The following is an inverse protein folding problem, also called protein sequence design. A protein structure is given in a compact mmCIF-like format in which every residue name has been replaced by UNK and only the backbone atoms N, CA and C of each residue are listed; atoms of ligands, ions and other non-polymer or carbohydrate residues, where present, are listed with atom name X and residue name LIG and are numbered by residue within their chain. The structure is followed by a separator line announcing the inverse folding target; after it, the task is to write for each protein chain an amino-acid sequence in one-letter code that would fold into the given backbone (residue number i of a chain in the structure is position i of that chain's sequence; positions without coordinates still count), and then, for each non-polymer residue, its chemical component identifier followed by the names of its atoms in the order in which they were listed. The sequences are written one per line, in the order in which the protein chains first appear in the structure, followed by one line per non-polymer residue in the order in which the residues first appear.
data_IF_590181158597
#
_entry.id   IF_590181158597
#
_cell.length_a   1.000
_cell.length_b   1.000
_cell.length_c   1.000
_cell.angle_alpha   90.00
_cell.angle_beta   90.00
_cell.angle_gamma   90.00
#
_symmetry.space_group_name_H-M   'P 1'
#
loop_
_entity.id
_entity.type
_entity.pdbx_description
1 polymer ?
#
# COMPACT_ATOMS: atom_id res chain seq x y z
N UNK A 1 -37.01 27.72 16.90
CA UNK A 1 -35.77 28.26 17.32
C UNK A 1 -35.01 27.00 17.17
N UNK A 2 -34.46 26.89 15.88
CA UNK A 2 -33.30 25.90 15.45
C UNK A 2 -32.58 27.16 15.09
N UNK A 3 -30.98 26.31 14.62
CA UNK A 3 -29.89 27.02 14.35
C UNK A 3 -29.08 27.83 15.22
N UNK A 4 -27.76 27.78 16.03
CA UNK A 4 -26.73 28.21 15.30
C UNK A 4 -25.49 27.61 15.94
N UNK A 5 -25.11 26.71 16.33
CA UNK A 5 -24.48 26.30 17.19
C UNK A 5 -23.44 25.28 16.99
N UNK A 6 -23.64 24.42 15.98
CA UNK A 6 -22.63 23.28 15.34
C UNK A 6 -21.61 23.45 14.41
N UNK A 7 -21.61 24.78 13.38
CA UNK A 7 -21.20 24.81 11.71
C UNK A 7 -19.73 25.63 12.19
N UNK A 8 -19.20 25.38 13.10
CA UNK A 8 -17.59 26.30 13.07
C UNK A 8 -16.98 25.57 12.86
N UNK A 9 -16.36 23.85 13.25
CA UNK A 9 -15.24 22.77 12.96
C UNK A 9 -15.21 21.73 12.55
N UNK A 10 -15.95 21.78 11.30
CA UNK A 10 -15.50 20.60 10.23
C UNK A 10 -14.42 20.54 9.21
N UNK A 11 -13.22 20.14 9.42
CA UNK A 11 -12.30 20.40 8.72
C UNK A 11 -12.84 19.22 7.41
N UNK A 12 -12.71 19.18 6.22
CA UNK A 12 -13.59 18.07 5.55
C UNK A 12 -12.27 17.54 5.07
N UNK A 13 -12.31 16.18 5.53
CA UNK A 13 -11.47 14.92 5.00
C UNK A 13 -12.76 14.40 4.74
N UNK A 14 -12.76 13.62 3.02
CA UNK A 14 -13.52 12.77 2.27
C UNK A 14 -14.44 12.08 3.18
N UNK A 15 -15.81 12.45 2.89
CA UNK A 15 -16.76 11.69 3.42
C UNK A 15 -16.92 10.27 2.81
N UNK A 16 -16.31 9.35 3.54
CA UNK A 16 -16.77 7.80 3.52
C UNK A 16 -18.18 7.44 3.91
N UNK A 17 -19.10 7.59 3.27
CA UNK A 17 -20.67 7.35 3.59
C UNK A 17 -20.59 6.28 4.74
N UNK A 18 -20.60 6.13 5.73
CA UNK A 18 -20.97 4.97 7.01
C UNK A 18 -22.08 5.61 7.53
N UNK A 19 -22.95 4.99 7.27
CA UNK A 19 -24.30 4.71 7.67
C UNK A 19 -24.31 3.45 8.95
N UNK A 20 -24.03 4.11 10.46
CA UNK A 20 -23.89 3.44 11.83
C UNK A 20 -23.50 2.05 12.04
N UNK A 21 -22.94 1.73 12.67
CA UNK A 21 -22.65 0.10 13.37
C UNK A 21 -23.73 -0.18 14.35
N UNK A 22 -24.86 -0.98 14.43
CA UNK A 22 -24.90 -1.10 15.80
C UNK A 22 -25.03 -2.62 16.40
N UNK A 23 -24.46 -2.58 17.39
CA UNK A 23 -24.33 -4.10 17.99
C UNK A 23 -25.37 -4.06 18.02
N UNK A 24 -25.94 -5.40 17.15
CA UNK A 24 -26.75 -6.93 17.48
C UNK A 24 -26.92 -7.70 18.31
N UNK A 25 -27.15 -7.80 19.09
CA UNK A 25 -27.65 -8.74 20.10
C UNK A 25 -28.35 -10.65 19.19
N UNK A 26 -27.43 -11.13 18.59
CA UNK A 26 -27.88 -12.15 17.91
C UNK A 26 -28.71 -13.43 18.96
N UNK A 27 -28.77 -13.17 20.51
CA UNK A 27 -29.18 -13.91 21.33
C UNK A 27 -30.82 -14.01 21.45
N UNK A 28 -31.43 -12.50 21.09
CA UNK A 28 -32.65 -12.89 21.06
C UNK A 28 -33.56 -13.39 20.39
N UNK A 29 -35.00 -13.44 20.55
CA UNK A 29 -35.52 -14.21 19.63
C UNK A 29 -36.17 -13.82 18.39
N UNK A 30 -37.06 -12.01 19.07
CA UNK A 30 -36.85 -11.45 17.61
C UNK A 30 -36.07 -10.96 16.72
N UNK A 31 -34.69 -10.96 17.24
CA UNK A 31 -33.27 -11.07 15.98
C UNK A 31 -33.32 -12.16 15.31
N UNK A 32 -33.79 -13.24 15.74
CA UNK A 32 -33.48 -14.09 14.93
C UNK A 32 -34.57 -14.73 13.90
N UNK A 33 -35.32 -14.21 14.47
CA UNK A 33 -36.56 -14.49 13.71
C UNK A 33 -36.93 -13.30 12.46
N UNK A 34 -36.61 -11.96 13.05
CA UNK A 34 -36.12 -10.95 12.17
C UNK A 34 -34.91 -11.26 10.74
N UNK A 35 -33.83 -12.15 11.18
CA UNK A 35 -33.00 -12.21 10.71
C UNK A 35 -33.44 -13.90 9.66
N UNK A 36 -34.31 -14.45 9.95
CA UNK A 36 -34.65 -15.86 9.52
C UNK A 36 -35.92 -15.26 8.48
N UNK A 37 -36.83 -14.39 8.53
CA UNK A 37 -37.73 -14.21 7.27
C UNK A 37 -36.80 -13.03 6.36
N UNK A 38 -35.95 -12.22 7.12
CA UNK A 38 -34.73 -11.28 5.97
C UNK A 38 -34.21 -12.72 5.10
N UNK A 39 -33.65 -13.81 5.48
CA UNK A 39 -33.08 -14.84 5.10
C UNK A 39 -33.71 -15.23 3.77
N UNK A 40 -35.10 -15.21 3.95
CA UNK A 40 -36.20 -15.99 3.10
C UNK A 40 -36.44 -15.19 1.86
N UNK A 41 -36.66 -13.88 2.23
CA UNK A 41 -36.77 -12.67 0.95
C UNK A 41 -35.32 -12.40 0.81
N UNK A 42 -34.40 -12.33 1.00
CA UNK A 42 -33.00 -11.84 0.49
C UNK A 42 -32.50 -13.38 -0.52
N UNK A 43 -33.24 -14.56 -0.56
CA UNK A 43 -32.76 -15.49 -1.28
C UNK A 43 -33.98 -15.19 -2.80
N UNK A 44 -34.35 -14.30 -3.14
CA UNK A 44 -35.43 -13.74 -3.46
C UNK A 44 -35.09 -12.77 -4.52
N UNK A 45 -34.45 -11.49 -3.89
CA UNK A 45 -34.23 -10.51 -4.19
C UNK A 45 -32.71 -9.89 -5.10
N UNK A 46 -32.86 -9.74 -6.38
CA UNK A 46 -32.08 -9.20 -7.13
C UNK A 46 -32.36 -7.92 -7.28
N UNK A 47 -31.65 -7.07 -6.59
CA UNK A 47 -31.98 -5.33 -6.67
C UNK A 47 -30.37 -4.80 -7.37
N UNK A 48 -31.19 -4.01 -8.38
CA UNK A 48 -30.34 -2.97 -9.46
C UNK A 48 -29.62 -1.79 -8.99
N UNK A 49 -28.23 -1.54 -8.30
CA UNK A 49 -27.84 -0.15 -7.83
C UNK A 49 -26.67 0.64 -8.41
N UNK A 50 -26.53 1.73 -7.79
CA UNK A 50 -25.23 2.25 -8.19
C UNK A 50 -24.27 1.83 -8.09
N UNK A 51 -24.20 0.59 -7.84
CA UNK A 51 -23.08 -0.46 -7.95
C UNK A 51 -22.93 -1.64 -8.82
N UNK A 52 -23.97 -1.36 -9.30
CA UNK A 52 -24.65 -2.86 -10.30
C UNK A 52 -25.48 -4.04 -9.48
N UNK A 53 -25.34 -5.02 -10.13
CA UNK A 53 -26.00 -6.18 -9.53
C UNK A 53 -25.85 -6.29 -8.03
N UNK A 54 -26.88 -5.90 -7.14
CA UNK A 54 -26.84 -6.72 -5.91
C UNK A 54 -27.46 -7.97 -5.28
N UNK A 55 -26.56 -8.53 -5.03
CA UNK A 55 -26.92 -10.21 -4.42
C UNK A 55 -26.81 -10.46 -3.78
N UNK A 56 -27.41 -11.12 -2.50
CA UNK A 56 -26.66 -11.62 -1.14
C UNK A 56 -26.63 -13.37 -1.03
N UNK A 57 -25.90 -14.17 -0.62
CA UNK A 57 -26.07 -15.31 0.51
C UNK A 57 -26.88 -15.39 1.11
N UNK A 58 -27.05 -16.90 1.44
CA UNK A 58 -27.86 -17.39 2.33
C UNK A 58 -27.39 -16.87 4.06
N UNK A 59 -26.31 -16.64 3.86
CA UNK A 59 -25.52 -15.61 4.74
C UNK A 59 -25.65 -14.28 5.06
N UNK A 60 -26.10 -13.23 4.14
CA UNK A 60 -26.37 -11.83 3.98
C UNK A 60 -24.70 -11.14 3.29
N UNK A 61 -24.08 -12.35 2.82
CA UNK A 61 -22.95 -11.49 2.51
C UNK A 61 -22.98 -11.47 1.07
N UNK A 62 -22.86 -10.14 0.18
CA UNK A 62 -22.57 -9.58 -0.79
C UNK A 62 -22.04 -10.89 -1.76
N UNK A 63 -22.56 -11.29 -2.80
CA UNK A 63 -21.69 -12.38 -3.68
C UNK A 63 -22.16 -11.30 -5.00
N UNK A 64 -21.27 -12.05 -6.07
CA UNK A 64 -21.35 -11.56 -7.68
C UNK A 64 -21.31 -10.30 -7.75
N UNK A 65 -19.85 -9.58 -7.15
CA UNK A 65 -19.58 -7.98 -7.50
C UNK A 65 -18.15 -7.94 -7.84
N UNK A 66 -17.70 -6.64 -8.04
CA UNK A 66 -17.06 -6.23 -8.58
C UNK A 66 -16.15 -5.28 -8.64
N UNK A 67 -14.92 -4.79 -8.37
CA UNK A 67 -14.25 -3.71 -7.67
C UNK A 67 -13.40 -3.25 -8.40
N UNK A 68 -13.75 -1.67 -8.56
CA UNK A 68 -12.32 -1.01 -9.48
C UNK A 68 -11.43 -0.64 -8.69
N UNK A 69 -10.23 -1.26 -9.23
CA UNK A 69 -8.71 -0.62 -8.11
C UNK A 69 -8.49 0.19 -9.34
N UNK A 70 -8.32 1.64 -8.74
CA UNK A 70 -7.75 2.52 -9.38
C UNK A 70 -6.28 3.31 -8.01
N UNK A 71 -5.35 3.50 -8.86
CA UNK A 71 -3.86 4.20 -8.60
C UNK A 71 -4.13 5.98 -9.02
N UNK A 72 -3.45 6.47 -7.60
CA UNK A 72 -3.59 8.04 -8.05
C UNK A 72 -2.07 8.16 -8.04
N UNK A 73 -2.40 9.19 -9.46
CA UNK A 73 -1.09 10.17 -9.95
C UNK A 73 -0.43 10.70 -8.65
N UNK A 74 0.95 11.80 -8.85
CA UNK A 74 1.24 12.61 -8.74
C UNK A 74 0.66 13.63 -8.57
N UNK A 75 0.26 13.83 -9.77
CA UNK A 75 -0.85 14.79 -10.70
C UNK A 75 -2.26 15.07 -10.03
N UNK A 76 -2.93 14.15 -9.25
CA UNK A 76 -4.37 14.35 -8.78
C UNK A 76 -4.65 13.13 -9.46
N UNK A 77 -4.30 12.48 -10.86
CA UNK A 77 -5.46 11.88 -11.56
C UNK A 77 -6.15 10.44 -10.58
N UNK A 78 -6.89 10.10 -11.41
CA UNK A 78 -7.50 8.68 -10.96
C UNK A 78 -7.48 7.36 -11.79
N UNK A 79 -6.33 6.92 -12.53
CA UNK A 79 -6.60 5.63 -13.10
C UNK A 79 -6.62 4.64 -12.69
N UNK A 80 -7.70 3.61 -13.50
CA UNK A 80 -8.22 2.32 -13.11
C UNK A 80 -6.82 1.27 -13.62
N UNK A 81 -6.69 0.67 -12.86
CA UNK A 81 -5.29 0.02 -13.13
C UNK A 81 -6.31 -1.27 -12.89
N UNK A 82 -6.91 -1.70 -12.95
CA UNK A 82 -7.35 -3.54 -12.87
C UNK A 82 -8.86 -3.61 -12.04
N UNK A 83 -9.75 -4.47 -12.09
CA UNK A 83 -10.70 -4.78 -11.40
C UNK A 83 -10.79 -6.51 -10.97
N UNK A 84 -11.21 -6.75 -9.16
CA UNK A 84 -11.31 -7.20 -8.64
C UNK A 84 -12.80 -8.21 -8.27
N UNK A 85 -12.39 -9.21 -8.52
CA UNK A 85 -14.16 -9.84 -8.61
C UNK A 85 -14.27 -10.68 -7.78
N UNK A 86 -15.40 -10.77 -6.67
CA UNK A 86 -15.82 -11.88 -5.86
C UNK A 86 -15.41 -13.29 -5.71
N UNK A 87 -15.03 -13.47 -7.01
CA UNK A 87 -14.63 -15.38 -7.37
C UNK A 87 -13.59 -15.87 -8.39
N UNK A 88 -12.91 -14.21 -8.61
CA UNK A 88 -11.78 -14.55 -9.41
C UNK A 88 -10.66 -13.79 -8.91
N UNK A 89 -11.05 -12.83 -7.93
CA UNK A 89 -9.78 -12.23 -7.35
C UNK A 89 -9.21 -10.89 -8.21
N UNK A 90 -8.15 -10.46 -8.05
CA UNK A 90 -7.41 -9.44 -8.70
C UNK A 90 -7.07 -9.63 -10.19
N UNK A 91 -7.49 -8.83 -11.03
CA UNK A 91 -7.84 -9.19 -12.89
C UNK A 91 -7.05 -7.80 -12.94
N UNK A 92 -5.40 -7.46 -13.48
CA UNK A 92 -5.52 -6.11 -13.84
C UNK A 92 -5.33 -5.70 -15.50
N UNK A 93 -6.02 -4.69 -15.81
CA UNK A 93 -6.07 -4.64 -17.55
C UNK A 93 -4.85 -4.45 -17.94
N UNK A 94 -4.64 -5.35 -18.74
CA UNK A 94 -3.81 -5.99 -19.69
C UNK A 94 -3.47 -5.32 -21.00
N UNK A 95 -3.61 -3.45 -20.72
CA UNK A 95 -2.72 -2.37 -21.23
C UNK A 95 -2.25 -1.89 -20.05
N UNK A 96 -1.24 -2.07 -19.55
CA UNK A 96 -0.15 -0.76 -19.39
C UNK A 96 0.81 -0.28 -20.46
N UNK A 97 0.29 0.33 -20.96
CA UNK A 97 1.11 0.53 -22.11
C UNK A 97 2.35 1.42 -21.34
N UNK A 98 3.06 0.90 -20.33
CA UNK A 98 4.02 2.16 -19.69
C UNK A 98 4.12 1.06 -18.33
N UNK A 99 3.97 -0.43 -18.28
CA UNK A 99 4.66 -1.57 -16.89
C UNK A 99 6.45 -1.45 -17.59
N UNK A 100 6.94 -0.81 -18.27
CA UNK A 100 7.95 -1.10 -18.40
C UNK A 100 8.30 -2.36 -17.57
N UNK A 101 8.87 -3.54 -17.08
CA UNK A 101 9.35 -4.22 -16.31
C UNK A 101 10.77 -4.54 -16.54
N UNK A 102 11.25 -3.54 -17.54
CA UNK A 102 12.58 -3.21 -16.87
C UNK A 102 12.56 -2.36 -16.11
N UNK A 103 13.43 -2.61 -15.31
CA UNK A 103 14.01 -1.81 -13.88
C UNK A 103 14.18 -0.25 -13.84
N UNK A 104 12.90 0.35 -14.24
CA UNK A 104 13.15 2.36 -14.40
C UNK A 104 13.65 2.79 -12.93
N UNK A 105 14.77 2.52 -12.67
CA UNK A 105 15.30 3.51 -12.09
C UNK A 105 15.12 5.19 -12.06
N UNK A 106 14.60 5.82 -11.33
CA UNK A 106 14.55 7.23 -10.82
C UNK A 106 15.98 7.90 -11.48
N UNK A 107 16.16 8.89 -12.19
CA UNK A 107 17.09 9.40 -12.55
C UNK A 107 17.18 10.76 -11.93
N UNK A 108 16.36 10.79 -11.35
CA UNK A 108 16.61 12.54 -10.55
C UNK A 108 16.35 11.79 -9.02
N UNK A 109 16.33 10.12 -8.69
CA UNK A 109 16.45 10.46 -7.35
C UNK A 109 18.10 9.62 -7.03
N UNK A 110 18.49 10.33 -5.37
CA UNK A 110 19.71 9.98 -5.29
C UNK A 110 19.38 8.83 -4.06
N UNK A 111 20.01 7.45 -4.71
CA UNK A 111 19.93 5.96 -3.76
C UNK A 111 21.35 6.06 -3.19
N UNK A 112 20.30 5.87 -1.55
CA UNK A 112 21.30 5.19 -0.88
C UNK A 112 21.55 3.73 -0.87
N UNK A 113 23.10 3.34 -0.24
CA UNK A 113 23.31 2.46 -0.57
C UNK A 113 23.77 1.94 0.72
N UNK A 114 23.84 1.13 1.50
CA UNK A 114 24.07 0.90 2.78
C UNK A 114 25.42 -0.35 2.71
N UNK A 115 25.99 -0.27 3.62
CA UNK A 115 27.25 -1.46 3.78
C UNK A 115 27.72 -1.55 5.33
N UNK A 116 28.19 -2.75 5.61
CA UNK A 116 28.72 -2.72 7.40
C UNK A 116 30.12 -2.30 7.10
N UNK A 117 30.87 -2.06 8.27
CA UNK A 117 32.39 -1.33 7.99
C UNK A 117 33.04 -2.94 8.21
N UNK A 118 33.53 -3.43 7.27
CA UNK A 118 34.05 -4.55 7.19
C UNK A 118 35.52 -4.67 6.38
N UNK A 119 36.75 -4.35 6.97
CA UNK A 119 38.16 -4.12 5.99
C UNK A 119 38.44 -5.86 5.29
N UNK A 120 39.07 -5.84 4.31
CA UNK A 120 39.14 -4.92 3.73
C UNK A 120 38.13 -4.40 2.47
N UNK A 121 36.77 -5.05 2.90
CA UNK A 121 35.79 -4.72 1.68
C UNK A 121 35.29 -3.40 1.66
N UNK A 122 35.35 -3.24 3.03
CA UNK A 122 33.99 -1.38 3.12
C UNK A 122 35.29 -0.79 4.34
N UNK A 123 35.93 0.07 3.75
CA UNK A 123 36.68 1.16 4.76
C UNK A 123 35.41 2.10 4.85
N UNK A 124 35.88 3.03 5.77
CA UNK A 124 35.38 4.38 5.60
C UNK A 124 36.58 5.47 4.87
N UNK A 125 36.53 5.51 3.79
CA UNK A 125 37.77 5.98 2.97
C UNK A 125 37.24 7.20 3.02
N UNK A 126 38.17 8.42 3.21
CA UNK A 126 38.04 10.27 3.02
C UNK A 126 37.82 10.64 1.11
N UNK A 127 37.08 11.50 1.46
CA UNK A 127 36.51 11.66 -0.10
C UNK A 127 37.59 11.38 -0.76
N UNK A 128 37.94 10.94 -1.88
CA UNK A 128 38.95 11.31 -2.87
C UNK A 128 38.17 12.31 -4.17
N UNK A 129 38.66 13.63 -3.16
CA UNK A 129 38.61 14.71 -4.94
C UNK A 129 38.91 14.65 -5.93
N UNK A 130 39.11 13.68 -6.84
CA UNK A 130 39.23 13.68 -8.50
C UNK A 130 39.13 12.56 -9.02
N UNK A 131 38.28 13.36 -10.55
CA UNK A 131 38.54 13.72 -11.15
C UNK A 131 37.38 14.72 -12.28
N UNK A 132 37.60 15.84 -12.92
CA UNK A 132 37.21 16.40 -13.97
C UNK A 132 37.25 15.25 -14.86
N UNK A 133 36.33 15.52 -16.04
CA UNK A 133 36.41 14.15 -16.66
C UNK A 133 34.87 14.00 -17.26
N UNK A 134 35.02 14.33 -19.01
CA UNK A 134 34.21 14.69 -20.22
C UNK A 134 32.69 14.66 -19.58
N UNK A 135 32.04 15.57 -20.10
CA UNK A 135 30.37 15.80 -20.39
C UNK A 135 30.46 15.07 -21.63
N UNK A 136 29.66 13.76 -21.71
CA UNK A 136 29.04 13.16 -22.51
C UNK A 136 28.15 11.92 -22.40
N UNK A 137 26.82 12.89 -22.19
CA UNK A 137 25.56 11.60 -22.16
C UNK A 137 25.71 10.27 -21.57
N UNK A 138 26.24 10.50 -20.02
CA UNK A 138 26.53 9.11 -19.37
C UNK A 138 24.81 9.27 -18.34
N UNK A 139 24.32 8.29 -18.51
CA UNK A 139 22.96 8.36 -17.79
C UNK A 139 23.38 8.19 -16.21
N UNK A 140 24.26 9.46 -15.58
CA UNK A 140 24.00 9.62 -14.34
C UNK A 140 23.11 9.04 -12.96
N UNK A 141 23.72 8.12 -12.49
CA UNK A 141 22.91 8.01 -11.41
C UNK A 141 23.60 8.32 -9.91
N UNK A 142 22.59 9.03 -9.01
CA UNK A 142 23.11 9.53 -7.48
C UNK A 142 23.35 8.44 -6.99
N UNK A 143 24.16 8.24 -6.24
CA UNK A 143 24.47 7.30 -5.18
C UNK A 143 25.34 7.54 -4.07
N UNK A 144 24.40 7.48 -2.86
CA UNK A 144 25.25 7.67 -1.49
C UNK A 144 25.45 6.61 -0.77
N UNK A 145 26.66 6.18 -0.61
CA UNK A 145 27.54 5.32 -0.19
C UNK A 145 26.94 5.49 1.56
N UNK A 146 26.53 4.95 2.67
CA UNK A 146 26.56 5.22 4.20
C UNK A 146 26.83 3.56 5.18
N UNK A 147 27.38 3.76 6.11
CA UNK A 147 27.33 2.90 6.84
C UNK A 147 26.67 2.30 7.77
N UNK A 148 25.66 1.06 8.10
CA UNK A 148 24.85 0.94 8.67
C UNK A 148 24.71 1.68 10.33
N UNK A 149 23.76 1.98 10.58
CA UNK A 149 23.36 2.55 11.84
C UNK A 149 24.18 1.76 13.06
N UNK A 150 23.66 0.25 13.23
CA UNK A 150 23.84 -0.25 14.12
C UNK A 150 25.39 -1.56 14.33
N UNK A 151 25.27 -1.44 12.67
CA UNK A 151 26.65 -2.11 12.24
C UNK A 151 26.31 -3.50 11.83
N UNK A 152 25.44 -4.08 11.97
CA UNK A 152 24.90 -5.41 11.74
C UNK A 152 24.27 -5.56 10.49
N UNK A 153 24.93 -7.12 9.70
CA UNK A 153 24.06 -7.99 9.30
C UNK A 153 22.40 -7.78 8.87
N UNK A 154 22.15 -8.61 9.96
CA UNK A 154 20.83 -8.11 10.38
C UNK A 154 20.37 -9.70 10.90
N UNK A 155 19.32 -9.95 11.70
CA UNK A 155 18.60 -10.53 13.09
C UNK A 155 17.65 -10.48 13.03
N UNK A 156 16.67 -11.35 12.91
CA UNK A 156 15.17 -11.59 13.36
C UNK A 156 15.27 -10.49 14.66
N UNK A 157 14.73 -9.65 14.78
CA UNK A 157 14.12 -8.35 16.19
C UNK A 157 13.15 -8.24 16.07
N UNK A 158 12.37 -8.59 17.04
CA UNK A 158 10.63 -8.50 17.00
C UNK A 158 10.12 -7.28 17.67
N UNK A 159 11.47 -6.26 18.28
CA UNK A 159 10.97 -5.21 19.11
C UNK A 159 11.21 -4.16 17.81
N UNK A 160 11.84 -4.33 16.44
CA UNK A 160 12.35 -3.14 15.55
C UNK A 160 10.73 -3.23 14.64
N UNK A 161 10.97 -2.41 13.90
CA UNK A 161 9.95 -2.32 12.91
C UNK A 161 10.37 -2.90 11.46
N UNK A 162 9.24 -3.80 11.27
CA UNK A 162 9.62 -5.03 10.16
C UNK A 162 10.49 -5.96 11.21
N UNK A 163 10.46 -5.96 11.72
CA UNK A 163 11.12 -7.84 12.55
C UNK A 163 12.25 -7.99 12.31
N UNK A 164 13.58 -7.13 11.80
CA UNK A 164 14.75 -7.10 11.70
C UNK A 164 15.29 -5.90 11.94
N UNK A 165 16.65 -6.20 12.65
CA UNK A 165 17.88 -5.63 12.76
C UNK A 165 19.26 -5.36 11.61
N UNK A 166 20.09 -4.61 11.52
CA UNK A 166 20.97 -4.29 10.52
C UNK A 166 20.68 -3.88 9.31
N UNK A 167 21.54 -3.59 8.23
CA UNK A 167 20.83 -3.38 7.02
C UNK A 167 20.07 -4.18 6.40
N UNK A 168 19.69 -5.39 6.98
CA UNK A 168 18.23 -6.24 6.47
C UNK A 168 16.82 -4.81 6.85
N UNK A 169 16.87 -5.28 8.10
CA UNK A 169 16.51 -4.03 8.73
C UNK A 169 15.86 -2.50 8.01
N UNK A 170 17.14 -2.56 7.92
CA UNK A 170 17.16 -0.57 6.92
C UNK A 170 16.61 -0.84 5.74
N UNK A 171 16.53 -2.15 4.87
CA UNK A 171 16.29 -2.05 3.96
C UNK A 171 14.83 -2.47 4.13
N UNK A 172 13.89 -3.33 4.98
CA UNK A 172 12.93 -3.83 5.01
C UNK A 172 11.77 -1.71 5.61
N UNK A 173 12.59 -1.17 6.35
CA UNK A 173 11.55 -0.06 6.63
C UNK A 173 11.86 0.85 5.58
N UNK A 174 12.56 0.83 4.49
CA UNK A 174 12.76 1.60 3.44
C UNK A 174 13.74 2.94 3.35
N UNK A 175 15.34 2.69 5.13
CA UNK A 175 15.64 3.90 5.34
C UNK A 175 16.75 3.56 4.10
N UNK A 176 17.30 2.55 3.55
CA UNK A 176 18.10 1.92 2.24
C UNK A 176 17.60 1.55 1.12
N UNK A 177 17.69 1.90 0.07
CA UNK A 177 17.61 1.33 -1.41
C UNK A 177 18.38 0.28 -1.51
N UNK A 178 19.65 0.12 -1.21
CA UNK A 178 20.25 -1.08 -1.63
C UNK A 178 21.54 -1.65 -0.37
N UNK A 179 21.85 -2.63 -0.14
CA UNK A 179 22.66 -3.62 0.71
C UNK A 179 23.70 -4.05 -0.12
N UNK A 180 24.87 -3.80 0.70
CA UNK A 180 25.93 -4.56 0.33
C UNK A 180 26.70 -5.63 1.72
N UNK A 181 26.62 -6.38 1.68
CA UNK A 181 26.96 -7.60 2.21
C UNK A 181 27.58 -8.75 2.01
N UNK A 182 28.83 -9.21 2.66
CA UNK A 182 29.62 -10.40 1.74
C UNK A 182 29.13 -11.64 3.37
N UNK A 183 29.24 -12.79 2.21
CA UNK A 183 29.27 -14.49 2.91
C UNK A 183 30.10 -14.21 3.98
#
# INVERSE_FOLDING_TARGET
VLDDRWDREIREYGTINMTGFRLVDTSRKFVKEFFANWKLDSIATQVEGLSGKIRFSSSGVRKNFSLVVVRNTPDGDMTKIATWYDDKGFRPLKKLNGLDTSGKYDRNKTYTVVSIQEPPYFTSSRPRRDSEGDEDNADIIYVQFRVSADGKYGNLNPNMIGGWDGMVGELVRKVSHVTLGID
#
